data_IF_899918805884
#
_entry.id   IF_899918805884
#
_cell.length_a   1.000
_cell.length_b   1.000
_cell.length_c   1.000
_cell.angle_alpha   90.00
_cell.angle_beta   90.00
_cell.angle_gamma   90.00
#
_symmetry.space_group_name_H-M   'P 1'
#
loop_
_entity.id
_entity.type
_entity.pdbx_description
1 polymer ?
#
# COMPACT_ATOMS: atom_id res chain seq x y z
N UNK A 1 71.16 19.02 -69.99
CA UNK A 1 71.28 20.55 -70.03
C UNK A 1 69.80 20.72 -69.21
N UNK A 2 70.21 21.00 -68.00
CA UNK A 2 69.69 21.82 -66.99
C UNK A 2 67.99 21.37 -66.62
N UNK A 3 68.21 21.90 -65.30
CA UNK A 3 67.41 22.23 -63.76
C UNK A 3 66.23 22.00 -63.87
N UNK A 4 65.92 21.63 -62.73
CA UNK A 4 65.72 21.92 -61.28
C UNK A 4 64.01 22.05 -61.50
N UNK A 5 63.00 21.59 -60.51
CA UNK A 5 62.42 22.63 -59.07
C UNK A 5 62.16 22.24 -58.17
N UNK A 6 62.11 22.05 -57.10
CA UNK A 6 61.37 21.94 -56.21
C UNK A 6 60.20 22.65 -55.78
N UNK A 7 59.10 21.83 -55.01
CA UNK A 7 57.90 22.52 -54.97
C UNK A 7 57.03 21.77 -53.25
N UNK A 8 57.50 21.94 -52.38
CA UNK A 8 57.12 21.82 -51.05
C UNK A 8 55.56 21.89 -51.21
N UNK A 9 54.49 20.65 -50.94
CA UNK A 9 53.63 20.83 -50.21
C UNK A 9 53.54 19.79 -48.71
N UNK A 10 54.14 20.56 -48.13
CA UNK A 10 53.75 20.30 -46.43
C UNK A 10 52.52 21.23 -46.02
N UNK A 11 51.71 20.48 -45.63
CA UNK A 11 50.93 21.49 -44.37
C UNK A 11 48.99 21.44 -44.69
N UNK A 12 48.36 20.24 -45.21
CA UNK A 12 47.06 20.32 -45.08
C UNK A 12 46.70 19.10 -43.97
N UNK A 13 47.46 18.29 -43.97
CA UNK A 13 46.82 16.86 -43.33
C UNK A 13 47.00 17.30 -41.24
N UNK A 14 46.89 18.69 -40.33
CA UNK A 14 47.00 18.85 -39.17
C UNK A 14 45.66 19.88 -38.69
N UNK A 15 44.76 19.59 -39.53
CA UNK A 15 43.44 20.71 -39.31
C UNK A 15 41.98 20.04 -39.01
N UNK A 16 42.40 18.20 -39.49
CA UNK A 16 40.62 17.67 -39.36
C UNK A 16 40.52 16.64 -38.45
N UNK A 17 41.78 16.99 -37.27
CA UNK A 17 41.72 15.67 -36.20
C UNK A 17 41.22 16.52 -35.11
N UNK A 18 40.83 17.15 -34.50
CA UNK A 18 40.64 18.18 -33.70
C UNK A 18 38.97 18.84 -33.53
N UNK A 19 37.98 18.01 -34.16
CA UNK A 19 36.86 18.64 -34.43
C UNK A 19 36.14 17.03 -34.01
N UNK A 20 36.03 16.04 -33.97
CA UNK A 20 35.75 14.76 -33.41
C UNK A 20 35.42 14.56 -31.85
N UNK A 21 36.00 15.67 -30.64
CA UNK A 21 35.89 14.98 -29.82
C UNK A 21 35.10 15.71 -28.90
N UNK A 22 33.98 16.54 -28.85
CA UNK A 22 33.14 17.32 -28.81
C UNK A 22 31.99 16.86 -28.44
N UNK A 23 31.26 15.42 -29.23
CA UNK A 23 30.21 15.21 -29.36
C UNK A 23 29.90 14.12 -28.07
N UNK A 24 30.37 13.87 -27.14
CA UNK A 24 29.98 12.40 -26.31
C UNK A 24 29.64 12.75 -24.57
N UNK A 25 29.40 13.80 -24.63
CA UNK A 25 29.18 14.39 -23.04
C UNK A 25 28.04 14.45 -22.94
N UNK A 26 26.72 14.82 -23.81
CA UNK A 26 25.40 14.22 -23.12
C UNK A 26 24.94 12.82 -22.36
N UNK A 27 25.45 12.97 -21.90
CA UNK A 27 25.04 11.42 -21.18
C UNK A 27 23.98 12.06 -19.98
N UNK A 28 22.33 11.71 -20.26
CA UNK A 28 21.65 12.37 -19.73
C UNK A 28 21.79 11.86 -18.57
N UNK A 29 21.59 12.36 -17.33
CA UNK A 29 21.07 11.73 -15.84
C UNK A 29 19.63 11.76 -15.75
N UNK A 30 19.08 10.69 -15.92
CA UNK A 30 17.78 10.11 -15.84
C UNK A 30 17.97 10.16 -14.73
N UNK A 31 17.05 11.23 -13.70
CA UNK A 31 16.99 11.14 -12.33
C UNK A 31 15.63 9.96 -12.68
N UNK A 32 16.48 8.79 -12.04
CA UNK A 32 15.31 7.82 -11.54
C UNK A 32 14.55 8.57 -10.37
N UNK A 33 13.40 9.36 -10.57
CA UNK A 33 12.49 9.53 -8.86
C UNK A 33 12.22 8.20 -8.68
N UNK A 34 12.66 7.67 -7.72
CA UNK A 34 12.05 6.78 -6.89
C UNK A 34 11.13 7.33 -6.63
N UNK A 35 9.91 6.86 -7.14
CA UNK A 35 8.54 7.49 -6.27
C UNK A 35 8.86 6.36 -4.83
N UNK A 36 8.77 6.97 -3.83
CA UNK A 36 8.79 6.44 -2.46
C UNK A 36 7.54 5.83 -2.66
N UNK A 37 6.99 4.64 -2.60
CA UNK A 37 5.88 4.09 -2.38
C UNK A 37 5.23 4.03 -1.25
N UNK A 38 4.32 4.68 -1.13
CA UNK A 38 3.70 4.93 0.42
C UNK A 38 3.11 3.56 0.96
N UNK A 39 3.46 3.15 2.28
CA UNK A 39 3.44 2.03 2.50
C UNK A 39 3.18 2.29 4.37
N UNK A 40 1.97 1.39 5.24
CA UNK A 40 1.66 1.96 6.78
C UNK A 40 1.75 -0.11 6.68
N UNK A 41 1.85 0.00 8.16
CA UNK A 41 1.79 -1.96 8.79
C UNK A 41 0.81 -1.69 9.79
N UNK A 42 0.23 -2.60 10.15
CA UNK A 42 -0.21 -2.62 11.49
C UNK A 42 -0.40 -3.83 12.14
N UNK A 43 0.27 -4.34 13.48
CA UNK A 43 0.66 -5.54 13.84
C UNK A 43 -0.47 -5.59 14.59
N UNK A 44 -1.33 -6.85 14.51
CA UNK A 44 -2.65 -7.04 15.45
C UNK A 44 -2.32 -8.01 16.53
N UNK A 45 -2.75 -7.31 17.57
CA UNK A 45 -2.64 -8.40 18.60
C UNK A 45 -4.22 -8.67 18.99
N UNK A 46 -4.06 -9.73 20.00
CA UNK A 46 -5.51 -10.12 20.36
C UNK A 46 -6.70 -9.42 21.34
N UNK A 47 -7.47 -9.61 21.33
CA UNK A 47 -8.70 -9.03 21.96
C UNK A 47 -8.64 -9.93 22.91
N UNK A 48 -9.00 -9.26 24.56
CA UNK A 48 -9.47 -10.42 25.54
C UNK A 48 -10.57 -11.80 24.57
N UNK A 49 -10.30 -12.96 25.21
CA UNK A 49 -10.72 -14.14 24.76
C UNK A 49 -10.19 -14.55 23.23
N UNK A 50 -9.41 -13.85 22.46
CA UNK A 50 -9.28 -14.39 21.31
C UNK A 50 -7.40 -14.87 21.09
N UNK A 51 -7.08 -15.23 20.31
CA UNK A 51 -5.94 -15.64 20.04
C UNK A 51 -5.50 -15.18 18.14
N UNK A 52 -6.03 -14.32 17.89
CA UNK A 52 -5.95 -14.04 16.65
C UNK A 52 -4.48 -12.77 16.43
N UNK A 53 -3.88 -12.88 15.57
CA UNK A 53 -2.75 -12.14 15.85
C UNK A 53 -2.14 -11.92 13.98
N UNK A 54 -1.25 -11.02 13.97
CA UNK A 54 -0.20 -10.90 12.81
C UNK A 54 -0.32 -9.83 12.14
N UNK A 55 0.27 -9.32 10.95
CA UNK A 55 0.29 -8.19 10.26
C UNK A 55 -0.58 -7.83 8.96
N UNK A 56 -0.86 -6.53 8.97
CA UNK A 56 -1.54 -6.11 7.97
C UNK A 56 -0.82 -5.12 7.51
N UNK A 57 -0.28 -4.89 6.27
CA UNK A 57 0.12 -4.33 5.25
C UNK A 57 -0.59 -3.21 4.26
N UNK A 58 0.02 -2.20 3.98
CA UNK A 58 -0.85 -0.99 3.23
C UNK A 58 -0.02 -0.50 2.30
N UNK A 59 -0.05 -0.36 1.18
CA UNK A 59 0.62 -0.23 -0.09
C UNK A 59 -0.07 0.75 -1.14
N UNK A 60 0.05 2.22 -1.25
CA UNK A 60 -0.65 2.78 -1.94
C UNK A 60 -0.21 2.61 -3.46
N UNK A 61 -1.47 2.12 -4.47
CA UNK A 61 -1.51 1.66 -5.96
C UNK A 61 -2.41 2.94 -6.42
N UNK A 62 -1.70 2.95 -7.89
CA UNK A 62 -2.84 3.73 -8.75
C UNK A 62 -4.12 3.48 -8.33
N UNK A 63 -4.71 2.01 -8.43
CA UNK A 63 -5.97 1.90 -8.39
C UNK A 63 -6.85 1.78 -6.74
N UNK A 64 -5.77 2.26 -5.94
CA UNK A 64 -6.26 2.20 -4.52
C UNK A 64 -5.21 2.03 -3.40
N UNK A 65 -5.70 1.09 -2.40
CA UNK A 65 -4.64 0.43 -1.39
C UNK A 65 -4.74 -1.06 -1.67
N UNK A 66 -3.22 -1.40 -2.13
CA UNK A 66 -3.78 -2.99 -1.78
C UNK A 66 -2.95 -3.39 -0.01
N UNK A 67 -3.77 -3.65 0.47
CA UNK A 67 -4.16 -4.29 1.91
C UNK A 67 -3.58 -6.08 1.60
N UNK A 68 -2.09 -6.56 2.43
CA UNK A 68 -1.53 -7.82 2.27
C UNK A 68 -1.71 -8.00 3.51
N UNK A 69 -2.72 -8.87 3.85
CA UNK A 69 -3.17 -9.53 5.74
C UNK A 69 -1.94 -11.13 5.85
N UNK A 70 -1.72 -11.50 6.78
CA UNK A 70 -1.28 -12.31 7.17
C UNK A 70 -1.48 -12.78 8.85
N UNK A 71 -2.45 -12.95 9.01
CA UNK A 71 -3.47 -13.59 10.27
C UNK A 71 -3.39 -15.09 10.82
N UNK A 72 -2.99 -15.42 11.95
CA UNK A 72 -3.09 -16.73 12.60
C UNK A 72 -4.14 -16.30 13.70
N UNK A 73 -4.35 -17.85 14.19
CA UNK A 73 -5.33 -18.17 15.41
C UNK A 73 -6.91 -17.92 15.10
N UNK A 74 -6.96 -17.47 14.52
CA UNK A 74 -8.65 -17.72 13.75
C UNK A 74 -9.05 -18.60 13.76
N UNK A 75 -10.11 -18.66 14.27
CA UNK A 75 -11.31 -19.90 13.88
C UNK A 75 -11.24 -20.57 12.64
N UNK A 76 -10.98 -22.08 12.78
CA UNK A 76 -10.29 -22.66 11.38
C UNK A 76 -11.72 -22.74 10.50
N UNK A 77 -11.70 -22.72 9.00
CA UNK A 77 -12.45 -22.76 8.08
C UNK A 77 -13.56 -22.22 8.07
N UNK A 78 -13.66 -20.53 8.85
CA UNK A 78 -14.43 -19.85 8.65
C UNK A 78 -14.06 -18.04 8.28
N UNK A 79 -15.11 -16.93 7.78
CA UNK A 79 -14.78 -16.01 7.40
C UNK A 79 -15.10 -15.22 8.43
N UNK A 80 -14.26 -13.84 8.19
CA UNK A 80 -13.95 -13.18 8.97
C UNK A 80 -14.22 -11.58 8.00
N UNK A 81 -14.95 -10.52 8.81
CA UNK A 81 -14.54 -9.33 8.11
C UNK A 81 -12.80 -8.54 8.76
N UNK A 82 -12.35 -8.08 7.70
CA UNK A 82 -11.19 -7.10 8.16
C UNK A 82 -11.73 -5.68 7.38
N UNK A 83 -11.63 -4.93 8.57
CA UNK A 83 -11.93 -3.38 8.70
C UNK A 83 -10.52 -2.62 9.26
N UNK A 84 -10.79 -1.40 8.65
CA UNK A 84 -10.56 -0.19 9.18
C UNK A 84 -11.51 0.93 10.00
N UNK A 85 -10.85 0.80 11.44
CA UNK A 85 -12.14 1.45 12.26
C UNK A 85 -11.43 3.26 12.10
N UNK A 86 -12.40 3.91 12.64
CA UNK A 86 -12.17 5.33 12.92
C UNK A 86 -11.07 5.82 13.23
N UNK A 87 -10.30 5.45 14.53
CA UNK A 87 -9.65 6.06 15.67
C UNK A 87 -8.21 4.63 15.56
N UNK A 88 -7.09 5.44 15.74
CA UNK A 88 -5.82 4.78 15.60
C UNK A 88 -5.64 4.06 17.33
N UNK A 89 -6.85 3.37 17.83
CA UNK A 89 -7.00 3.15 19.35
C UNK A 89 -7.27 1.17 19.50
N UNK A 90 -6.51 1.10 20.48
CA UNK A 90 -6.42 -0.29 20.68
C UNK A 90 -6.43 -0.52 22.14
N UNK A 91 -6.56 0.11 23.00
CA UNK A 91 -6.50 -0.03 24.66
C UNK A 91 -7.35 -0.39 25.17
N UNK A 92 -8.85 -0.85 24.76
CA UNK A 92 -9.71 -1.25 25.46
C UNK A 92 -9.51 -2.88 24.70
N UNK A 93 -9.64 -3.61 25.69
CA UNK A 93 -9.41 -5.38 25.58
C UNK A 93 -10.41 -5.92 24.31
N UNK A 94 -11.66 -5.66 24.26
CA UNK A 94 -12.71 -5.70 23.26
C UNK A 94 -12.47 -4.61 21.36
N UNK A 95 -11.04 -3.79 21.87
CA UNK A 95 -11.36 -3.15 20.20
C UNK A 95 -12.53 -2.13 20.30
N UNK A 96 -13.27 -1.49 21.18
CA UNK A 96 -14.31 -0.54 21.24
C UNK A 96 -13.64 0.55 20.89
N UNK A 97 -11.89 0.82 21.40
CA UNK A 97 -11.72 2.20 21.78
C UNK A 97 -11.67 2.90 20.28
N UNK A 98 -11.21 1.56 18.92
CA UNK A 98 -11.33 1.69 17.52
C UNK A 98 -12.42 2.44 17.30
N UNK A 99 -13.53 2.51 17.79
CA UNK A 99 -14.68 3.21 17.27
C UNK A 99 -15.74 2.66 16.25
N UNK A 100 -16.12 3.46 15.37
CA UNK A 100 -17.27 2.76 14.24
C UNK A 100 -16.31 2.33 13.10
N UNK A 101 -16.45 1.81 12.23
CA UNK A 101 -15.85 1.52 10.69
C UNK A 101 -15.38 2.87 10.04
N UNK A 102 -14.22 3.03 9.39
CA UNK A 102 -14.11 3.75 8.99
C UNK A 102 -14.81 4.36 7.85
N UNK A 103 -15.83 5.50 7.51
CA UNK A 103 -16.48 6.45 6.49
C UNK A 103 -16.11 7.50 6.68
N UNK A 104 -15.55 8.24 5.28
CA UNK A 104 -15.17 9.87 4.99
C UNK A 104 -16.62 9.69 4.80
N UNK A 105 -16.88 11.15 5.08
CA UNK A 105 -18.37 11.93 4.92
C UNK A 105 -18.79 11.68 3.94
N UNK A 106 -18.28 11.34 2.76
CA UNK A 106 -18.95 11.41 1.53
C UNK A 106 -19.88 10.23 1.61
N UNK A 107 -18.89 9.15 1.90
CA UNK A 107 -19.40 7.63 1.73
C UNK A 107 -20.75 7.27 2.86
N UNK A 108 -20.62 8.35 4.14
CA UNK A 108 -21.97 8.26 4.91
C UNK A 108 -23.60 8.88 4.49
N UNK A 109 -23.47 9.35 3.11
CA UNK A 109 -24.67 9.52 2.16
C UNK A 109 -25.08 9.41 1.44
N UNK A 110 -24.13 7.48 1.50
CA UNK A 110 -24.57 6.42 0.03
C UNK A 110 -25.36 5.66 1.14
N UNK A 111 -26.41 5.88 0.93
CA UNK A 111 -27.49 4.39 1.85
C UNK A 111 -26.56 2.78 0.50
N UNK A 112 -26.72 1.75 1.53
CA UNK A 112 -26.47 0.80 1.01
C UNK A 112 -24.67 0.14 0.31
N UNK A 113 -24.21 1.35 0.62
CA UNK A 113 -22.68 1.29 -0.36
C UNK A 113 -21.82 0.65 1.18
N UNK A 114 -20.97 -0.09 0.38
CA UNK A 114 -19.64 -0.71 1.38
C UNK A 114 -18.64 1.10 1.70
N UNK A 115 -18.42 0.84 2.97
CA UNK A 115 -17.92 2.36 3.53
C UNK A 115 -16.52 2.03 3.29
N UNK A 116 -15.38 3.26 3.30
CA UNK A 116 -13.87 3.01 2.71
C UNK A 116 -13.05 1.55 3.77
N UNK A 117 -13.94 2.32 5.02
CA UNK A 117 -12.99 0.96 5.88
C UNK A 117 -13.41 -0.47 6.18
N UNK A 118 -14.64 -0.40 5.45
CA UNK A 118 -14.63 -2.25 5.24
C UNK A 118 -14.20 -2.86 3.88
N UNK A 119 -12.84 -3.55 4.32
CA UNK A 119 -12.19 -4.31 3.46
C UNK A 119 -12.61 -5.70 2.75
N UNK A 120 -14.25 -6.20 3.39
CA UNK A 120 -14.54 -7.42 2.78
C UNK A 120 -14.12 -8.07 4.07
N UNK A 121 -14.90 -9.75 3.38
CA UNK A 121 -14.33 -10.81 4.35
C UNK A 121 -12.95 -11.07 3.83
N UNK A 122 -12.41 -12.11 4.90
CA UNK A 122 -11.23 -13.11 4.72
C UNK A 122 -11.38 -14.54 5.07
N UNK A 123 -11.11 -15.57 5.02
CA UNK A 123 -11.07 -17.01 5.13
C UNK A 123 -9.72 -17.46 5.82
N UNK A 124 -10.53 -18.14 6.81
CA UNK A 124 -9.26 -18.36 7.25
C UNK A 124 -9.52 -20.01 7.12
N UNK A 125 -8.17 -20.86 6.79
CA UNK A 125 -8.00 -22.45 6.27
C UNK A 125 -8.25 -22.98 7.98
N UNK A 126 -8.03 -24.40 7.62
CA UNK A 126 -8.05 -25.54 8.65
C UNK A 126 -7.39 -25.45 9.51
N UNK A 127 -5.97 -24.39 9.54
CA UNK A 127 -4.91 -24.50 10.12
C UNK A 127 -5.51 -22.89 11.13
N UNK A 128 -6.45 -22.10 11.20
CA UNK A 128 -6.57 -20.63 11.51
C UNK A 128 -5.98 -19.86 11.06
N UNK A 129 -5.73 -20.08 9.82
CA UNK A 129 -4.34 -19.01 8.75
C UNK A 129 -5.18 -18.43 8.06
N UNK A 130 -5.41 -17.30 8.02
CA UNK A 130 -5.86 -16.06 6.91
C UNK A 130 -4.59 -15.54 6.04
N UNK A 131 -4.28 -15.64 4.62
CA UNK A 131 -3.49 -14.73 3.90
C UNK A 131 -3.53 -14.71 2.73
N UNK A 132 -3.70 -13.10 2.26
CA UNK A 132 -3.30 -12.78 1.17
C UNK A 132 -3.68 -11.07 0.68
N UNK A 133 -4.14 -10.90 -0.05
CA UNK A 133 -4.54 -9.59 -0.19
C UNK A 133 -5.89 -8.99 -0.79
N UNK A 134 -6.15 -7.81 -0.10
CA UNK A 134 -7.46 -7.34 -1.13
C UNK A 134 -7.07 -5.90 -1.56
N UNK A 135 -7.41 -5.35 -2.77
CA UNK A 135 -7.44 -4.54 -3.16
C UNK A 135 -8.47 -2.99 -2.69
N UNK A 136 -8.20 -1.89 -2.05
CA UNK A 136 -9.35 -0.82 -1.29
C UNK A 136 -9.18 -0.17 -1.78
N UNK A 137 -10.04 0.23 -3.17
CA UNK A 137 -10.13 1.49 -4.32
C UNK A 137 -11.00 3.09 -3.40
N UNK A 138 -11.08 2.66 -2.09
CA UNK A 138 -11.93 3.41 -1.41
C UNK A 138 -11.00 4.45 -0.65
N UNK A 139 -9.86 3.45 0.15
CA UNK A 139 -8.95 4.04 0.95
C UNK A 139 -7.77 4.78 0.04
N UNK A 140 -6.65 5.42 0.78
CA UNK A 140 -5.42 5.97 0.50
C UNK A 140 -4.77 6.00 2.04
N UNK A 141 -3.69 6.25 1.86
CA UNK A 141 -2.62 6.41 2.33
C UNK A 141 -2.30 8.16 3.09
N UNK A 142 -2.88 9.20 2.53
CA UNK A 142 -3.11 10.66 2.95
C UNK A 142 -4.33 10.94 2.64
N UNK A 143 -4.72 12.35 3.28
CA UNK A 143 -5.49 13.19 3.00
C UNK A 143 -6.79 12.68 3.48
N UNK A 144 -7.96 12.99 3.15
CA UNK A 144 -9.71 12.23 3.97
C UNK A 144 -9.95 10.85 3.82
N UNK A 145 -9.10 10.46 3.05
CA UNK A 145 -9.54 8.87 3.02
C UNK A 145 -8.45 8.10 3.40
N UNK A 146 -7.59 8.64 3.57
CA UNK A 146 -6.18 7.99 4.75
C UNK A 146 -6.86 7.21 5.94
N UNK A 147 -6.07 5.74 5.78
CA UNK A 147 -5.73 4.45 6.93
C UNK A 147 -4.99 4.64 7.71
N UNK A 148 -3.67 5.91 7.58
CA UNK A 148 -3.40 6.21 8.38
C UNK A 148 -3.46 6.48 10.08
N UNK A 149 -2.62 6.42 11.12
CA UNK A 149 -3.33 6.68 12.21
C UNK A 149 -4.86 6.16 12.86
N UNK A 150 -5.33 5.14 11.89
CA UNK A 150 -6.38 4.33 12.15
C UNK A 150 -6.18 2.80 12.49
N UNK A 151 -7.26 2.19 13.22
CA UNK A 151 -6.95 0.86 13.48
C UNK A 151 -7.49 -0.23 12.47
N UNK A 152 -6.68 -1.20 12.40
CA UNK A 152 -6.87 -2.12 11.37
C UNK A 152 -7.52 -3.61 12.33
N UNK A 153 -9.03 -3.77 12.19
CA UNK A 153 -9.34 -5.13 12.86
C UNK A 153 -9.84 -6.23 12.32
N UNK A 154 -9.60 -7.41 12.61
CA UNK A 154 -10.24 -8.32 12.14
C UNK A 154 -11.56 -8.58 13.45
N UNK A 155 -12.87 -9.08 12.41
CA UNK A 155 -13.67 -9.33 13.36
C UNK A 155 -14.14 -11.09 13.80
N UNK A 156 -15.16 -11.61 14.45
CA UNK A 156 -15.37 -13.01 14.45
C UNK A 156 -16.32 -13.44 13.48
N UNK A 157 -17.32 -12.13 12.86
CA UNK A 157 -18.17 -12.56 11.91
C UNK A 157 -17.88 -11.93 10.50
N UNK A 158 -17.83 -12.40 9.46
CA UNK A 158 -18.13 -12.04 8.12
C UNK A 158 -19.06 -10.46 8.28
N UNK A 159 -18.25 -9.38 7.35
CA UNK A 159 -19.48 -8.51 6.81
C UNK A 159 -20.41 -8.89 5.84
N UNK A 160 -21.21 -8.08 6.19
CA UNK A 160 -22.63 -8.74 4.88
C UNK A 160 -22.88 -7.08 4.19
N UNK A 161 -22.46 -7.44 3.29
CA UNK A 161 -22.69 -6.37 2.21
C UNK A 161 -23.79 -5.67 1.43
N UNK A 162 -24.93 -6.24 1.87
CA UNK A 162 -26.12 -6.10 2.03
C UNK A 162 -26.69 -4.94 2.98
N UNK A 163 -25.63 -5.30 4.27
CA UNK A 163 -26.61 -4.62 5.46
C UNK A 163 -25.72 -4.38 6.07
N UNK A 164 -24.39 -3.60 5.66
CA UNK A 164 -22.97 -2.82 6.37
C UNK A 164 -22.73 -2.51 7.73
N UNK A 165 -24.48 -2.38 7.95
CA UNK A 165 -24.47 -1.69 9.74
C UNK A 165 -25.32 -2.86 10.84
N UNK A 166 -24.79 -4.05 10.15
CA UNK A 166 -24.84 -5.46 11.19
C UNK A 166 -24.02 -6.17 12.08
N UNK A 167 -23.05 -5.00 11.88
CA UNK A 167 -21.63 -5.11 12.86
C UNK A 167 -21.29 -6.95 12.88
N UNK A 168 -19.80 -6.95 12.28
CA UNK A 168 -19.19 -7.85 11.89
C UNK A 168 -18.84 -8.61 13.14
N UNK A 169 -19.24 -8.81 14.50
CA UNK A 169 -19.71 -9.54 15.76
C UNK A 169 -18.30 -8.72 16.53
N UNK A 170 -17.52 -9.32 17.46
CA UNK A 170 -16.59 -8.50 18.20
C UNK A 170 -15.90 -8.85 17.61
N UNK A 171 -14.49 -7.84 18.01
CA UNK A 171 -13.17 -7.74 17.58
C UNK A 171 -12.46 -8.99 17.49
N UNK A 172 -11.84 -10.36 16.98
CA UNK A 172 -11.22 -11.00 17.38
C UNK A 172 -9.14 -10.35 17.44
N UNK A 173 -9.12 -9.43 16.85
CA UNK A 173 -7.27 -8.75 17.26
C UNK A 173 -7.33 -7.15 16.47
N UNK A 174 -6.86 -6.27 16.81
CA UNK A 174 -6.68 -5.25 16.58
C UNK A 174 -5.32 -4.64 16.75
N UNK A 175 -5.20 -3.60 15.88
CA UNK A 175 -3.83 -2.71 15.20
C UNK A 175 -3.60 -1.59 15.52
N UNK A 176 -2.59 -0.61 15.41
CA UNK A 176 -2.90 0.61 14.80
C UNK A 176 -1.63 0.96 13.65
N UNK A 177 -2.10 1.58 12.62
CA UNK A 177 -1.73 1.52 11.10
C UNK A 177 -0.29 2.83 11.48
N UNK A 178 0.51 2.36 11.27
CA UNK A 178 1.63 3.71 11.36
C UNK A 178 2.39 3.34 9.60
#
# INVERSE_FOLDING_TARGET
MNQRHHGVHAGRARRALLAAAALGLLAGCTSFSSSHEKRADAQLQPTVGSQARGAVTFVERPDGVQVTYNLAGLPPNSDHALQVHERGDCNAGDGSSAGQVFAPAADRLRAGARVAGDLGNIHADANGVAAGFIVAPDLALDGVRSALNRAALVHRDPSDPAFPQHGAGPALACGVIR
#
